data_IF_224752510621
#
_entry.id   IF_224752510621
#
_cell.length_a   1.000
_cell.length_b   1.000
_cell.length_c   1.000
_cell.angle_alpha   90.00
_cell.angle_beta   90.00
_cell.angle_gamma   90.00
#
_symmetry.space_group_name_H-M   'P 1'
#
loop_
_entity.id
_entity.type
_entity.pdbx_description
1 polymer ?
#
# COMPACT_ATOMS: atom_id res chain seq x y z
N UNK A 1 35.81 -13.64 14.06
CA UNK A 1 34.88 -14.17 13.19
C UNK A 1 33.79 -13.48 11.90
N UNK A 2 33.39 -12.63 11.53
CA UNK A 2 32.68 -11.87 10.69
C UNK A 2 33.49 -10.66 10.27
N UNK A 3 34.68 -10.16 10.85
CA UNK A 3 35.12 -9.41 10.30
C UNK A 3 35.36 -8.50 9.18
N UNK A 4 35.13 -9.60 8.38
CA UNK A 4 35.15 -9.43 6.45
C UNK A 4 33.78 -8.59 6.28
N UNK A 5 32.87 -8.66 6.97
CA UNK A 5 31.42 -8.64 6.60
C UNK A 5 31.48 -7.33 6.83
N UNK A 6 30.60 -6.36 6.01
CA UNK A 6 30.42 -5.18 6.13
C UNK A 6 29.25 -4.71 6.70
N UNK A 7 29.46 -3.80 7.53
CA UNK A 7 28.37 -2.83 8.45
C UNK A 7 26.61 -2.47 7.22
N UNK A 8 25.96 -3.33 7.70
CA UNK A 8 24.74 -3.22 7.07
C UNK A 8 23.86 -2.19 7.35
N UNK A 9 23.55 -0.87 7.09
CA UNK A 9 22.64 -0.01 8.05
C UNK A 9 21.28 -0.08 7.66
N UNK A 10 20.55 -1.31 6.86
CA UNK A 10 19.45 -1.27 6.96
C UNK A 10 18.69 -0.60 5.76
N UNK A 11 17.53 -0.68 5.64
CA UNK A 11 16.97 -0.06 4.36
C UNK A 11 16.81 1.19 4.73
N UNK A 12 17.25 2.01 3.36
CA UNK A 12 17.23 3.61 3.65
C UNK A 12 16.01 4.14 3.63
N UNK A 13 15.05 3.56 3.18
CA UNK A 13 13.38 3.89 3.04
C UNK A 13 12.59 3.61 4.16
N UNK A 14 12.84 2.52 4.49
CA UNK A 14 11.81 1.68 5.70
C UNK A 14 12.45 2.20 7.08
N UNK A 15 13.95 2.28 7.51
CA UNK A 15 14.15 3.09 8.81
C UNK A 15 13.66 4.33 9.00
N UNK A 16 13.09 5.21 7.39
CA UNK A 16 12.24 6.27 8.03
C UNK A 16 11.41 6.20 9.16
N UNK A 17 10.59 5.17 8.81
CA UNK A 17 9.28 4.83 9.46
C UNK A 17 9.98 4.71 11.02
N UNK A 18 10.95 4.28 11.56
CA UNK A 18 11.32 4.39 12.93
C UNK A 18 11.58 5.41 13.15
N UNK A 19 12.61 6.30 12.22
CA UNK A 19 13.25 7.85 12.77
C UNK A 19 11.52 8.22 12.78
N UNK A 20 10.69 8.43 12.21
CA UNK A 20 9.72 9.40 12.74
C UNK A 20 9.10 8.63 13.51
N UNK A 21 8.64 7.30 14.10
CA UNK A 21 8.13 6.78 15.09
C UNK A 21 8.92 7.03 16.66
N UNK A 22 9.93 7.63 16.45
CA UNK A 22 11.21 7.75 17.49
C UNK A 22 11.40 9.15 17.69
N UNK A 23 11.05 10.23 16.53
CA UNK A 23 11.30 11.70 16.39
C UNK A 23 9.49 12.23 17.87
N UNK A 24 10.59 12.74 19.04
CA UNK A 24 9.84 13.16 20.06
C UNK A 24 8.75 14.59 19.67
N UNK A 25 8.84 15.18 18.57
CA UNK A 25 8.41 16.34 18.14
C UNK A 25 6.56 15.87 17.78
N UNK A 26 5.79 16.51 18.27
CA UNK A 26 4.59 16.49 18.18
C UNK A 26 3.97 16.99 16.37
N UNK A 27 4.80 17.98 16.05
CA UNK A 27 4.27 18.34 14.89
C UNK A 27 5.76 17.89 13.89
N UNK A 28 4.53 16.53 13.09
CA UNK A 28 5.88 16.00 12.49
C UNK A 28 4.90 15.13 10.96
N UNK A 29 5.26 15.29 10.16
CA UNK A 29 4.32 14.47 9.35
C UNK A 29 5.29 13.60 8.81
N UNK A 30 4.69 12.39 8.25
CA UNK A 30 5.83 10.88 7.45
C UNK A 30 5.24 11.24 5.93
N UNK A 31 6.43 11.77 5.26
CA UNK A 31 6.41 11.47 3.62
C UNK A 31 7.30 10.57 3.04
N UNK A 32 7.48 9.47 3.73
CA UNK A 32 8.76 8.20 3.36
C UNK A 32 7.75 7.47 2.48
N UNK A 33 6.88 7.30 2.69
CA UNK A 33 5.98 6.25 1.80
C UNK A 33 4.52 7.00 1.58
N UNK A 34 3.95 6.57 0.23
CA UNK A 34 2.87 7.21 -0.35
C UNK A 34 1.86 6.23 0.34
N UNK A 35 1.31 7.06 1.11
CA UNK A 35 0.05 6.25 1.71
C UNK A 35 -0.73 7.04 2.64
N UNK A 36 -1.83 7.16 1.77
CA UNK A 36 -3.44 8.75 2.03
C UNK A 36 -3.71 8.31 3.61
N UNK A 37 -3.78 9.27 4.38
CA UNK A 37 -3.71 9.38 5.50
C UNK A 37 -5.12 10.56 5.93
N UNK A 38 -5.86 10.14 6.62
CA UNK A 38 -6.90 11.56 6.99
C UNK A 38 -6.45 12.29 7.90
N UNK A 39 -7.79 13.35 8.39
CA UNK A 39 -6.96 14.52 9.27
C UNK A 39 -6.69 13.86 10.78
N UNK A 40 -7.31 12.39 11.16
CA UNK A 40 -6.77 11.87 12.40
C UNK A 40 -6.19 11.34 12.60
N UNK A 41 -5.04 10.99 11.28
CA UNK A 41 -4.03 9.84 11.11
C UNK A 41 -4.49 8.31 10.54
N UNK A 42 -5.70 8.22 10.33
CA UNK A 42 -5.60 7.21 10.09
C UNK A 42 -5.44 6.61 8.35
N UNK A 43 -5.69 5.63 8.37
CA UNK A 43 -5.54 5.21 7.09
C UNK A 43 -7.25 4.87 6.80
N UNK A 44 -7.99 5.78 5.97
CA UNK A 44 -9.50 4.73 5.83
C UNK A 44 -9.95 4.20 4.80
N UNK A 45 -10.64 3.09 5.14
CA UNK A 45 -10.93 1.94 4.31
C UNK A 45 -12.25 2.66 3.48
N UNK A 46 -11.64 2.87 1.89
CA UNK A 46 -13.44 3.29 0.93
C UNK A 46 -13.87 2.42 1.38
N UNK A 47 -15.26 3.10 1.26
CA UNK A 47 -16.97 2.47 1.01
C UNK A 47 -16.96 1.63 -0.20
N UNK A 48 -16.32 2.11 -1.41
CA UNK A 48 -16.68 1.35 -2.55
C UNK A 48 -15.45 -0.01 -2.60
N UNK A 49 -14.54 -0.21 -1.90
CA UNK A 49 -13.59 -1.10 -1.73
C UNK A 49 -14.09 -1.95 -0.70
N UNK A 50 -14.63 -1.55 0.08
CA UNK A 50 -15.55 -2.76 0.91
C UNK A 50 -16.47 -3.49 0.58
N UNK A 51 -17.27 -2.72 0.05
CA UNK A 51 -18.53 -3.28 -0.96
C UNK A 51 -18.14 -4.16 -1.83
N UNK A 52 -16.75 -4.10 -2.63
CA UNK A 52 -16.64 -4.80 -3.66
C UNK A 52 -15.61 -5.60 -3.12
N UNK A 53 -15.19 -5.85 -1.78
CA UNK A 53 -14.53 -7.16 -1.28
C UNK A 53 -15.79 -8.07 -0.84
N UNK A 54 -16.61 -7.41 0.14
CA UNK A 54 -17.97 -8.11 0.24
C UNK A 54 -18.76 -9.25 -0.77
N UNK A 55 -18.85 -8.36 -2.27
CA UNK A 55 -19.30 -8.92 -2.92
C UNK A 55 -18.81 -10.06 -3.82
N UNK A 56 -17.44 -9.88 -3.66
CA UNK A 56 -16.58 -10.96 -3.90
C UNK A 56 -16.14 -11.95 -3.00
N UNK A 57 -16.25 -11.85 -2.15
CA UNK A 57 -16.17 -12.78 -1.05
C UNK A 57 -17.35 -13.59 -0.77
N UNK A 58 -18.49 -13.19 -1.36
CA UNK A 58 -20.05 -13.63 -1.29
C UNK A 58 -20.26 -14.42 -2.20
N UNK A 59 -19.21 -14.38 -3.81
CA UNK A 59 -19.06 -14.73 -4.96
C UNK A 59 -18.09 -15.71 -5.20
N UNK A 60 -17.08 -16.26 -4.71
CA UNK A 60 -16.04 -17.34 -4.74
C UNK A 60 -15.51 -17.88 -6.07
N UNK A 61 -15.18 -17.10 -6.55
CA UNK A 61 -13.87 -17.44 -7.86
C UNK A 61 -12.93 -17.67 -8.34
N UNK A 62 -12.47 -18.57 -8.91
CA UNK A 62 -11.05 -19.45 -8.83
C UNK A 62 -9.78 -17.68 -9.68
N UNK A 63 -8.92 -17.72 -8.37
CA UNK A 63 -7.66 -16.60 -9.40
C UNK A 63 -6.89 -17.30 -10.47
N UNK A 64 -7.14 -17.67 -11.06
CA UNK A 64 -6.17 -18.38 -12.23
C UNK A 64 -5.57 -17.10 -12.83
N UNK A 65 -4.22 -17.77 -13.79
CA UNK A 65 -3.44 -16.61 -14.24
C UNK A 65 -3.94 -15.81 -15.69
N UNK A 66 -3.68 -14.28 -15.64
CA UNK A 66 -4.59 -13.41 -16.39
C UNK A 66 -3.38 -13.31 -17.06
N UNK A 67 -4.03 -13.22 -18.48
CA UNK A 67 -3.36 -12.70 -19.90
C UNK A 67 -2.15 -11.24 -19.53
N UNK A 68 -1.30 -10.71 -20.25
CA UNK A 68 -0.27 -10.25 -20.18
C UNK A 68 -0.68 -8.68 -20.02
N UNK A 69 -1.88 -8.25 -20.74
CA UNK A 69 -2.57 -7.35 -20.48
C UNK A 69 -3.50 -7.00 -18.93
N UNK A 70 -3.85 -8.10 -18.69
CA UNK A 70 -4.44 -7.78 -17.13
C UNK A 70 -6.12 -8.56 -17.77
N UNK A 71 -7.15 -8.27 -16.85
CA UNK A 71 -8.68 -8.67 -16.98
C UNK A 71 -9.44 -7.62 -17.83
N UNK A 72 -9.54 -8.08 -18.60
CA UNK A 72 -10.18 -6.91 -19.70
C UNK A 72 -11.63 -6.07 -19.04
N UNK A 73 -12.20 -6.80 -17.95
CA UNK A 73 -12.86 -5.98 -17.26
C UNK A 73 -12.58 -4.95 -16.56
N UNK A 74 -11.95 -5.07 -16.05
CA UNK A 74 -10.61 -4.10 -15.56
C UNK A 74 -10.41 -2.68 -16.02
N UNK A 75 -9.60 -3.14 -17.14
CA UNK A 75 -9.33 -2.34 -17.99
C UNK A 75 -10.68 -1.30 -18.95
N UNK A 76 -11.67 -1.86 -18.98
CA UNK A 76 -12.59 -1.44 -19.57
C UNK A 76 -13.59 -0.13 -18.41
N UNK A 77 -13.35 -0.85 -17.34
CA UNK A 77 -14.10 0.14 -16.04
C UNK A 77 -12.98 1.63 -16.14
N UNK A 78 -11.68 1.33 -15.95
CA UNK A 78 -10.22 2.37 -15.76
C UNK A 78 -10.62 3.25 -16.94
N UNK A 79 -10.73 2.37 -18.94
CA UNK A 79 -11.53 3.37 -19.25
C UNK A 79 -12.23 4.88 -19.26
N UNK A 80 -13.40 4.00 -18.57
CA UNK A 80 -14.57 4.75 -17.98
C UNK A 80 -14.54 5.79 -17.43
N UNK A 81 -13.47 5.01 -15.97
CA UNK A 81 -13.25 6.18 -14.97
C UNK A 81 -12.72 7.37 -15.26
N UNK A 82 -11.47 7.10 -16.24
CA UNK A 82 -10.32 8.34 -16.18
C UNK A 82 -10.86 8.66 -17.98
N UNK A 83 -11.14 8.38 -18.48
CA UNK A 83 -11.33 9.23 -20.33
C UNK A 83 -12.92 9.03 -20.37
#
# INVERSE_FOLDING_TARGET
MYRHVEYYPGDPILSLVETFKNDPRPEKVNLSIGIYFDDEGKMPVLESVSCAETARAATPAPSPYLPMEGLNTYRSAVQHLLF
#
